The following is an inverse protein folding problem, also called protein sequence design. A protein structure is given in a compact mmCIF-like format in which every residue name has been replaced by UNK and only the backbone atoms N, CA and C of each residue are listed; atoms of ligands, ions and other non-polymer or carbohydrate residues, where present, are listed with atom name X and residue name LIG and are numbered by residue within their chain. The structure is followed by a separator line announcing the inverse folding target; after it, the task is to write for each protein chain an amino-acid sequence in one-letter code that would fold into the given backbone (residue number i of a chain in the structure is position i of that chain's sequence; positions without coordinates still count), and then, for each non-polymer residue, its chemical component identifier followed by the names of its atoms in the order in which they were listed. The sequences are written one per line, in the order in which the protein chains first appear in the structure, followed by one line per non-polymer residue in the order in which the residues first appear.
data_IF_764758665640
#
_entry.id   IF_764758665640
#
_cell.length_a   1.000
_cell.length_b   1.000
_cell.length_c   1.000
_cell.angle_alpha   90.00
_cell.angle_beta   90.00
_cell.angle_gamma   90.00
#
_symmetry.space_group_name_H-M   'P 1'
#
loop_
_entity.id
_entity.type
_entity.pdbx_description
1 polymer ?
#
# COMPACT_ATOMS: atom_id res chain seq x y z
N UNK A 1 20.86 31.09 3.22
CA UNK A 1 21.59 30.92 1.72
C UNK A 1 20.78 29.41 1.37
N UNK A 2 20.06 28.98 0.40
CA UNK A 2 19.92 27.42 0.47
C UNK A 2 20.74 27.06 -0.54
N UNK A 3 21.59 25.74 -0.34
CA UNK A 3 22.05 24.98 -1.19
C UNK A 3 21.31 23.78 -1.39
N UNK A 4 21.55 23.81 -3.23
CA UNK A 4 20.53 22.29 -4.06
C UNK A 4 21.95 22.08 -4.50
N UNK A 5 21.85 20.79 -5.08
CA UNK A 5 22.89 19.87 -5.56
C UNK A 5 21.21 18.94 -6.29
N UNK A 6 21.82 19.15 -8.05
CA UNK A 6 20.96 18.37 -8.79
C UNK A 6 21.50 16.66 -8.91
N UNK A 7 20.92 15.61 -8.58
CA UNK A 7 21.26 14.52 -9.44
C UNK A 7 22.15 14.44 -10.56
N UNK A 8 23.22 13.87 -10.46
CA UNK A 8 24.16 13.33 -12.31
C UNK A 8 22.53 12.83 -12.99
N UNK A 9 22.93 13.30 -13.90
CA UNK A 9 22.03 13.08 -15.28
C UNK A 9 20.20 13.20 -14.90
N UNK A 10 20.03 14.08 -13.99
CA UNK A 10 18.67 14.62 -13.88
C UNK A 10 18.29 15.26 -15.17
N UNK A 11 18.66 16.16 -16.22
CA UNK A 11 17.97 16.85 -17.23
C UNK A 11 17.56 15.85 -18.21
N UNK A 12 19.00 14.74 -18.32
CA UNK A 12 18.48 13.75 -19.72
C UNK A 12 17.36 12.82 -19.19
N UNK A 13 17.59 12.34 -17.70
CA UNK A 13 16.26 11.46 -17.73
C UNK A 13 15.33 12.14 -18.03
N UNK A 14 14.99 13.66 -17.22
CA UNK A 14 13.34 14.58 -17.71
C UNK A 14 13.40 14.70 -18.86
N UNK A 15 14.31 14.94 -19.76
CA UNK A 15 13.98 14.69 -21.24
C UNK A 15 13.61 13.34 -21.97
N UNK A 16 14.07 12.27 -21.57
CA UNK A 16 13.51 10.79 -21.79
C UNK A 16 12.19 10.22 -21.28
N UNK A 17 11.93 10.62 -20.04
CA UNK A 17 10.88 10.52 -19.85
C UNK A 17 9.50 11.20 -19.77
N UNK A 18 10.07 12.59 -20.26
CA UNK A 18 8.87 13.44 -20.80
C UNK A 18 8.31 13.11 -22.14
N UNK A 19 8.89 12.26 -22.92
CA UNK A 19 8.29 11.47 -24.33
C UNK A 19 7.42 10.71 -23.81
N UNK A 20 7.42 9.84 -22.71
CA UNK A 20 6.51 8.73 -22.17
C UNK A 20 5.35 9.06 -20.97
N UNK A 21 5.91 10.10 -20.56
CA UNK A 21 5.15 10.66 -19.24
C UNK A 21 4.63 11.88 -19.04
N UNK A 22 3.61 12.69 -18.91
CA UNK A 22 2.99 14.40 -18.25
C UNK A 22 3.84 14.40 -16.84
N UNK A 23 4.84 15.17 -17.02
CA UNK A 23 6.09 15.07 -15.60
C UNK A 23 5.13 16.44 -14.83
N UNK A 24 4.58 16.18 -13.16
CA UNK A 24 4.43 17.23 -12.47
C UNK A 24 5.25 17.11 -11.11
N UNK A 25 5.63 17.92 -10.26
CA UNK A 25 5.81 18.21 -9.57
C UNK A 25 5.07 18.23 -8.10
N UNK A 26 5.52 16.89 -7.21
CA UNK A 26 4.71 17.64 -5.97
C UNK A 26 6.03 17.25 -4.88
N UNK A 27 5.78 18.72 -3.98
CA UNK A 27 6.94 18.96 -2.88
C UNK A 27 6.65 19.52 -1.94
N UNK A 28 6.70 19.06 -0.58
CA UNK A 28 6.24 19.97 0.86
C UNK A 28 7.26 21.22 1.08
N UNK A 29 8.14 21.50 0.06
CA UNK A 29 8.92 22.67 0.07
C UNK A 29 7.39 23.84 -0.13
N UNK A 30 8.03 24.78 0.04
CA UNK A 30 7.41 26.01 0.06
C UNK A 30 7.15 26.76 -1.04
N UNK A 31 6.55 27.35 -2.01
CA UNK A 31 5.43 28.03 -3.30
C UNK A 31 7.06 28.54 -3.86
N UNK A 32 7.82 29.14 -3.36
CA UNK A 32 8.59 30.04 -3.68
C UNK A 32 10.22 29.18 -4.20
N UNK A 33 10.33 28.27 -3.59
CA UNK A 33 11.47 27.31 -3.24
C UNK A 33 11.20 26.10 -4.34
N UNK A 34 9.67 26.22 -4.73
CA UNK A 34 9.25 25.05 -5.42
C UNK A 34 9.61 25.49 -6.96
N UNK A 35 9.00 26.38 -7.25
CA UNK A 35 9.09 27.51 -8.04
C UNK A 35 10.40 28.38 -8.35
N UNK A 36 11.18 27.76 -7.82
CA UNK A 36 13.11 28.59 -7.86
C UNK A 36 13.52 27.23 -8.35
N UNK A 37 13.33 25.77 -7.80
CA UNK A 37 14.33 24.82 -8.30
C UNK A 37 13.41 24.46 -9.78
N UNK A 38 12.10 24.81 -10.25
CA UNK A 38 11.81 24.13 -11.50
C UNK A 38 12.03 25.27 -12.60
N UNK A 39 12.22 26.62 -12.22
CA UNK A 39 13.40 27.45 -13.09
C UNK A 39 14.52 26.92 -13.56
N UNK A 40 15.67 26.11 -12.65
CA UNK A 40 16.52 25.53 -12.63
C UNK A 40 16.83 24.54 -13.42
N UNK A 41 15.23 23.59 -13.41
CA UNK A 41 15.11 22.42 -14.56
C UNK A 41 14.42 22.58 -15.39
N UNK A 42 13.61 23.64 -15.99
CA UNK A 42 13.04 23.38 -17.01
C UNK A 42 12.98 24.82 -17.06
N UNK A 43 13.74 25.84 -17.63
CA UNK A 43 13.89 27.25 -18.15
C UNK A 43 12.93 27.23 -19.02
N UNK A 44 12.42 27.22 -19.91
CA UNK A 44 11.45 26.82 -20.80
C UNK A 44 10.00 26.35 -20.63
N UNK A 45 9.85 26.25 -19.43
CA UNK A 45 8.73 25.88 -18.94
C UNK A 45 7.86 24.77 -19.89
N UNK A 46 8.73 23.57 -20.79
CA UNK A 46 8.21 22.99 -21.30
C UNK A 46 7.75 21.12 -20.90
N UNK A 47 8.92 21.13 -19.89
CA UNK A 47 8.47 19.95 -18.30
C UNK A 47 7.73 19.61 -17.47
N UNK A 48 7.56 20.72 -17.11
CA UNK A 48 6.40 21.15 -15.87
C UNK A 48 5.37 21.52 -15.88
N UNK A 49 5.76 23.30 -16.96
CA UNK A 49 4.86 24.32 -16.55
C UNK A 49 3.84 24.77 -15.83
N UNK A 50 2.76 24.94 -15.16
CA UNK A 50 2.16 24.75 -14.21
C UNK A 50 1.67 23.81 -13.31
N UNK A 51 2.66 22.53 -14.13
CA UNK A 51 1.85 21.22 -12.77
C UNK A 51 3.35 21.07 -11.53
N UNK A 52 2.86 21.74 -10.93
CA UNK A 52 3.79 22.38 -9.39
C UNK A 52 2.96 22.48 -8.48
N UNK A 53 2.78 21.62 -7.47
CA UNK A 53 2.05 21.85 -6.40
C UNK A 53 3.36 21.37 -5.01
N UNK A 54 3.35 22.78 -4.52
CA UNK A 54 3.94 22.82 -3.09
C UNK A 54 2.90 22.57 -2.24
N UNK A 55 3.99 23.25 -0.89
CA UNK A 55 2.92 22.77 0.36
C UNK A 55 1.86 23.54 0.58
N UNK A 56 2.25 25.22 -0.22
CA UNK A 56 0.70 26.01 0.17
C UNK A 56 -0.09 25.61 -0.33
N UNK A 57 -0.29 24.70 -1.73
CA UNK A 57 -0.90 24.27 -2.69
C UNK A 57 -1.99 23.02 -2.01
N UNK A 58 -1.15 22.12 -1.27
CA UNK A 58 -1.39 20.79 -0.61
C UNK A 58 -2.98 20.90 0.49
N UNK A 59 -3.91 20.22 0.10
CA UNK A 59 -5.07 19.79 0.58
C UNK A 59 -4.76 19.00 2.23
N UNK A 60 -3.39 18.06 2.38
CA UNK A 60 -3.14 17.64 3.45
C UNK A 60 -1.74 18.46 3.51
N UNK A 61 -1.27 18.90 4.16
CA UNK A 61 0.49 18.97 4.92
C UNK A 61 1.31 17.42 5.16
N UNK A 62 0.50 16.74 5.58
CA UNK A 62 1.27 15.57 5.78
C UNK A 62 0.92 14.12 4.87
N UNK A 63 0.27 14.43 3.87
CA UNK A 63 -0.17 13.24 3.05
C UNK A 63 -0.21 13.76 1.34
N UNK A 64 0.54 13.00 0.99
CA UNK A 64 0.61 13.60 -1.09
C UNK A 64 -0.68 12.98 -1.42
N UNK A 65 -0.99 11.67 -0.77
CA UNK A 65 -2.24 11.38 -1.57
C UNK A 65 -3.76 12.15 -2.11
N UNK A 66 -3.81 13.04 -1.10
CA UNK A 66 -5.18 13.53 -1.49
C UNK A 66 -5.04 14.83 -2.49
N UNK A 67 -3.72 14.91 -2.84
CA UNK A 67 -3.75 16.44 -3.98
C UNK A 67 -3.58 15.17 -5.30
N UNK A 68 -2.74 14.16 -5.69
CA UNK A 68 -2.26 13.61 -6.33
C UNK A 68 -4.24 13.10 -7.48
N UNK A 69 -4.99 13.21 -6.28
CA UNK A 69 -6.64 13.12 -6.78
C UNK A 69 -7.03 13.75 -7.78
N UNK A 70 -6.93 14.98 -7.66
CA UNK A 70 -7.48 16.22 -7.81
C UNK A 70 -6.53 16.43 -9.44
N UNK A 71 -5.29 17.32 -9.34
CA UNK A 71 -4.27 17.41 -10.40
C UNK A 71 -3.80 16.37 -11.33
N UNK A 72 -4.24 15.35 -11.81
CA UNK A 72 -4.05 14.09 -12.11
C UNK A 72 -4.42 13.91 -13.54
N UNK A 73 -4.32 13.76 -14.57
CA UNK A 73 -5.14 13.54 -15.44
C UNK A 73 -5.83 12.34 -15.49
N UNK A 74 -5.76 11.22 -15.10
CA UNK A 74 -5.98 10.56 -14.82
C UNK A 74 -6.93 10.60 -12.96
N UNK A 75 -8.13 11.44 -13.35
CA UNK A 75 -9.48 11.37 -12.61
C UNK A 75 -9.40 9.80 -12.32
N UNK A 76 -8.98 9.39 -10.82
CA UNK A 76 -9.27 7.74 -10.90
C UNK A 76 -10.57 8.21 -10.11
N UNK A 77 -11.51 7.22 -11.18
CA UNK A 77 -12.86 7.64 -10.59
C UNK A 77 -12.62 6.71 -9.47
N UNK A 78 -13.79 8.02 -8.82
CA UNK A 78 -14.26 7.48 -7.05
C UNK A 78 -14.50 6.27 -7.21
N UNK A 79 -13.66 5.78 -6.07
CA UNK A 79 -13.64 4.24 -5.46
C UNK A 79 -14.73 4.43 -5.01
N UNK A 80 -15.84 5.68 -4.84
CA UNK A 80 -16.96 5.26 -3.89
C UNK A 80 -18.11 4.69 -5.12
N UNK A 81 -17.79 3.73 -5.14
CA UNK A 81 -19.01 3.01 -5.64
C UNK A 81 -18.85 2.17 -7.70
N UNK A 82 -18.25 1.55 -7.77
CA UNK A 82 -18.30 0.30 -8.67
C UNK A 82 -17.02 -0.51 -9.19
N UNK A 83 -16.60 -1.09 -8.19
CA UNK A 83 -16.14 -2.15 -8.90
C UNK A 83 -16.64 -3.16 -9.61
N UNK A 84 -16.23 -3.65 -11.09
CA UNK A 84 -16.62 -4.93 -11.27
C UNK A 84 -15.95 -5.86 -10.53
N UNK A 85 -16.27 -6.50 -9.62
CA UNK A 85 -16.09 -7.44 -8.76
C UNK A 85 -15.59 -9.20 -9.39
N UNK A 86 -15.28 -8.90 -11.18
CA UNK A 86 -15.71 -10.36 -11.33
C UNK A 86 -14.40 -10.40 -12.23
N UNK A 87 -12.88 -10.39 -11.89
CA UNK A 87 -11.86 -10.67 -12.62
C UNK A 87 -10.70 -11.52 -10.96
N UNK A 88 -11.19 -11.57 -9.56
CA UNK A 88 -10.82 -12.47 -8.69
C UNK A 88 -12.44 -12.68 -7.93
N UNK A 89 -12.84 -13.73 -8.27
CA UNK A 89 -13.49 -14.63 -7.68
C UNK A 89 -13.09 -14.53 -6.11
N UNK A 90 -13.63 -13.89 -5.11
CA UNK A 90 -13.80 -14.73 -3.94
C UNK A 90 -14.31 -15.94 -4.01
N UNK A 91 -13.42 -17.06 -3.80
CA UNK A 91 -14.38 -18.05 -3.04
C UNK A 91 -16.16 -18.31 -2.56
N UNK A 92 -16.68 -18.95 -2.77
CA UNK A 92 -18.13 -18.52 -2.22
C UNK A 92 -17.77 -18.45 -0.69
N UNK A 93 -18.64 -18.01 -0.04
CA UNK A 93 -18.41 -17.70 0.83
C UNK A 93 -19.77 -18.74 1.90
N UNK A 94 -19.27 -19.40 1.83
CA UNK A 94 -19.95 -20.47 3.00
C UNK A 94 -20.92 -19.93 3.90
N UNK A 95 -22.02 -20.19 3.89
CA UNK A 95 -22.66 -19.68 5.82
C UNK A 95 -21.73 -20.11 6.22
N UNK A 96 -21.28 -19.13 7.43
CA UNK A 96 -20.65 -19.83 8.53
C UNK A 96 -21.36 -20.85 9.17
N UNK A 97 -20.54 -22.10 9.13
CA UNK A 97 -20.95 -23.36 9.83
C UNK A 97 -21.45 -22.86 11.04
N UNK A 98 -22.45 -23.69 11.79
CA UNK A 98 -22.93 -23.33 12.99
C UNK A 98 -21.94 -23.99 14.15
N UNK A 99 -21.54 -22.68 15.41
CA UNK A 99 -21.07 -23.10 15.83
C UNK A 99 -20.81 -24.81 16.68
N UNK A 100 -19.44 -25.17 16.25
CA UNK A 100 -19.56 -26.58 16.93
C UNK A 100 -19.59 -27.33 18.16
N UNK A 101 -20.03 -28.24 18.65
CA UNK A 101 -20.84 -29.06 20.18
C UNK A 101 -19.40 -28.26 21.23
N UNK A 102 -19.90 -27.51 22.16
CA UNK A 102 -19.16 -27.06 23.10
C UNK A 102 -18.58 -28.07 24.08
N UNK A 103 -17.09 -28.11 23.84
CA UNK A 103 -16.74 -28.99 24.53
C UNK A 103 -16.22 -28.73 25.98
N UNK A 104 -16.66 -28.78 27.53
CA UNK A 104 -16.49 -28.82 28.55
C UNK A 104 -15.46 -29.67 29.46
N UNK A 105 -14.44 -29.16 29.44
CA UNK A 105 -13.65 -30.26 30.25
C UNK A 105 -13.66 -29.90 31.74
N UNK A 106 -14.06 -30.98 32.50
CA UNK A 106 -14.16 -31.62 33.88
C UNK A 106 -13.22 -32.00 34.81
N UNK A 107 -12.84 -31.62 36.31
CA UNK A 107 -11.85 -32.18 36.92
C UNK A 107 -12.56 -33.36 37.31
N UNK A 108 -11.65 -34.66 37.03
CA UNK A 108 -11.67 -35.63 37.34
C UNK A 108 -12.18 -35.93 38.69
N UNK A 109 -11.49 -35.65 39.48
CA UNK A 109 -11.59 -35.70 41.05
C UNK A 109 -12.59 -34.76 41.84
N UNK A 110 -13.11 -33.70 41.56
CA UNK A 110 -14.37 -32.90 41.95
C UNK A 110 -15.25 -32.80 41.10
N UNK A 111 -15.25 -33.00 39.59
CA UNK A 111 -16.21 -32.55 39.09
C UNK A 111 -16.55 -31.27 38.55
N UNK A 112 -15.84 -30.36 39.04
CA UNK A 112 -15.96 -29.28 38.20
C UNK A 112 -15.60 -28.57 37.43
N UNK A 113 -16.07 -27.61 36.17
CA UNK A 113 -16.03 -26.99 35.38
C UNK A 113 -14.27 -26.71 35.44
N UNK A 114 -13.58 -26.92 34.53
CA UNK A 114 -12.24 -26.04 34.47
C UNK A 114 -12.36 -25.05 33.46
N UNK A 115 -12.76 -25.69 32.28
CA UNK A 115 -12.64 -24.59 31.00
C UNK A 115 -13.42 -25.03 29.76
N UNK A 116 -14.34 -23.94 29.61
CA UNK A 116 -15.08 -24.58 28.09
C UNK A 116 -14.27 -23.82 26.65
N UNK A 117 -14.43 -24.09 25.57
CA UNK A 117 -13.64 -23.90 25.09
C UNK A 117 -14.06 -24.53 23.62
N UNK A 118 -14.11 -23.61 22.00
CA UNK A 118 -14.38 -24.03 21.27
C UNK A 118 -13.64 -25.42 20.51
N UNK A 119 -13.81 -25.94 19.75
CA UNK A 119 -13.06 -26.92 19.32
C UNK A 119 -12.56 -26.26 17.74
N UNK A 120 -11.56 -25.67 17.82
CA UNK A 120 -10.82 -25.27 16.68
C UNK A 120 -9.87 -26.43 15.90
N UNK A 121 -9.94 -26.61 14.54
CA UNK A 121 -9.07 -27.78 14.16
C UNK A 121 -7.91 -27.62 14.60
N UNK A 122 -7.57 -28.61 14.78
CA UNK A 122 -5.92 -28.85 15.55
C UNK A 122 -5.09 -28.75 14.10
N UNK A 123 -3.81 -28.49 14.77
CA UNK A 123 -2.41 -29.12 13.60
C UNK A 123 -2.45 -30.41 12.56
N UNK A 124 -2.07 -29.75 11.54
CA UNK A 124 -1.63 -31.16 10.60
C UNK A 124 -0.97 -32.16 11.38
N UNK A 125 -1.33 -33.47 11.66
CA UNK A 125 -0.34 -34.65 12.21
C UNK A 125 1.13 -34.72 11.60
N UNK A 126 1.73 -35.21 12.68
CA UNK A 126 3.22 -35.37 12.23
C UNK A 126 3.06 -36.53 11.57
N UNK A 127 3.86 -36.73 10.18
CA UNK A 127 4.29 -37.62 9.39
C UNK A 127 5.75 -38.73 10.02
N UNK A 128 5.53 -39.34 10.22
CA UNK A 128 5.77 -40.84 10.47
C UNK A 128 7.17 -40.88 9.75
N UNK A 129 8.18 -40.79 11.26
CA UNK A 129 9.69 -40.93 11.00
C UNK A 129 9.91 -41.81 10.65
N UNK A 130 10.85 -41.63 9.03
CA UNK A 130 11.53 -42.39 8.34
C UNK A 130 12.80 -42.42 9.08
N UNK A 131 13.46 -43.56 10.52
CA UNK A 131 14.86 -43.99 10.85
C UNK A 131 15.06 -44.87 9.24
N UNK A 132 16.15 -44.29 9.09
CA UNK A 132 17.46 -44.87 8.40
C UNK A 132 18.56 -44.62 8.82
N UNK A 133 19.60 -45.57 9.36
CA UNK A 133 21.29 -45.34 10.06
C UNK A 133 21.96 -45.24 9.33
N UNK A 134 23.17 -44.60 9.64
CA UNK A 134 24.49 -44.49 9.14
C UNK A 134 25.06 -43.85 8.24
N UNK A 135 26.20 -43.25 8.66
CA UNK A 135 27.44 -43.20 8.38
C UNK A 135 28.19 -43.23 6.93
N UNK A 136 28.89 -42.37 5.83
CA UNK A 136 30.39 -41.97 6.55
C UNK A 136 30.07 -41.26 5.24
#
# INVERSE_FOLDING_TARGET
MLHTRLRPHCKGFLEKIAKLYELHVFTFGSRLYAHTIAGFLDPEKKLFSHRILSRDECIDPFSKTGNLREDGPAAFPDRQGLLPTTLFHPTPVHPKAPPGPEVRIYDASTGKLIRKGAAGPGPPGSLPVHAELSSF
#
